data_IF_588136917285
#
_entry.id   IF_588136917285
#
_cell.length_a   1.000
_cell.length_b   1.000
_cell.length_c   1.000
_cell.angle_alpha   90.00
_cell.angle_beta   90.00
_cell.angle_gamma   90.00
#
_symmetry.space_group_name_H-M   'P 1'
#
loop_
_entity.id
_entity.type
_entity.pdbx_description
1 polymer ?
#
# COMPACT_ATOMS: atom_id res chain seq x y z
N UNK A 1 -10.41 5.97 2.02
CA UNK A 1 -10.05 4.73 3.48
C UNK A 1 -8.69 4.19 3.84
N UNK A 2 -8.37 3.52 3.04
CA UNK A 2 -7.08 2.91 3.15
C UNK A 2 -5.90 3.42 3.64
N UNK A 3 -5.40 4.43 2.77
CA UNK A 3 -4.33 5.04 2.82
C UNK A 3 -4.62 6.07 3.94
N UNK A 4 -5.71 6.64 4.78
CA UNK A 4 -5.99 7.19 5.68
C UNK A 4 -6.13 6.57 6.86
N UNK A 5 -6.08 5.60 6.69
CA UNK A 5 -5.65 4.21 8.30
C UNK A 5 -4.28 3.58 7.98
N UNK A 6 -3.52 3.88 6.81
CA UNK A 6 -1.88 4.01 7.03
C UNK A 6 -1.36 5.17 7.09
N UNK A 7 -2.05 6.34 6.55
CA UNK A 7 -0.89 7.76 6.83
C UNK A 7 -1.32 8.44 8.11
N UNK A 8 -2.42 8.09 8.91
CA UNK A 8 -2.88 8.90 9.99
C UNK A 8 -1.72 8.69 10.95
N UNK A 9 -1.13 9.78 11.14
CA UNK A 9 0.17 9.76 12.27
C UNK A 9 -0.86 9.75 13.68
N UNK A 10 -0.29 9.18 14.31
CA UNK A 10 -0.62 8.63 16.27
C UNK A 10 -0.28 10.20 17.08
N UNK A 11 0.79 10.45 16.36
CA UNK A 11 1.73 11.50 17.39
C UNK A 11 0.42 12.78 17.46
N UNK A 12 -0.07 12.64 16.25
CA UNK A 12 -0.62 14.13 15.94
C UNK A 12 -2.58 14.06 15.78
N UNK A 13 -2.79 15.00 16.50
CA UNK A 13 -4.27 14.69 16.93
C UNK A 13 -5.10 15.28 16.02
N UNK A 14 -4.42 16.38 15.42
CA UNK A 14 -5.60 16.61 13.80
C UNK A 14 -5.74 15.63 13.20
N UNK A 15 -4.75 14.64 13.06
CA UNK A 15 -4.58 13.01 11.97
C UNK A 15 -6.14 12.29 12.53
N UNK A 16 -5.71 12.36 14.15
CA UNK A 16 -6.83 11.23 14.51
C UNK A 16 -7.93 11.96 14.75
N UNK A 17 -8.24 12.84 14.81
CA UNK A 17 -9.52 13.67 14.56
C UNK A 17 -10.47 13.35 12.99
N UNK A 18 -9.31 14.08 12.06
CA UNK A 18 -9.90 13.76 10.98
C UNK A 18 -9.85 12.24 10.42
N UNK A 19 -9.78 11.60 11.19
CA UNK A 19 -9.89 9.76 10.90
C UNK A 19 -11.12 9.64 11.18
N UNK A 20 -11.80 10.03 12.82
CA UNK A 20 -12.67 9.54 13.66
C UNK A 20 -13.77 10.54 12.39
N UNK A 21 -14.15 12.09 12.12
CA UNK A 21 -14.37 12.83 11.40
C UNK A 21 -15.05 12.22 10.21
N UNK A 22 -14.10 11.23 9.58
CA UNK A 22 -14.58 10.39 8.04
C UNK A 22 -14.95 8.68 8.51
N UNK A 23 -15.01 8.31 9.76
CA UNK A 23 -14.97 7.17 9.61
C UNK A 23 -13.96 6.43 9.40
N UNK A 24 -12.37 6.12 9.71
CA UNK A 24 -11.70 5.81 8.94
C UNK A 24 -10.80 5.26 10.13
N UNK A 25 -10.83 3.80 9.81
CA UNK A 25 -10.01 2.62 10.82
C UNK A 25 -8.43 2.64 10.92
N UNK A 26 -7.60 2.95 11.82
CA UNK A 26 -6.12 2.62 11.38
C UNK A 26 -6.05 1.71 11.30
N UNK A 27 -4.41 1.19 9.80
CA UNK A 27 -3.95 0.40 10.15
C UNK A 27 -2.77 0.03 10.87
N UNK A 28 -2.46 -1.25 11.75
CA UNK A 28 -0.80 -1.32 12.25
C UNK A 28 0.00 -2.06 11.50
N UNK A 29 -0.86 -3.19 11.00
CA UNK A 29 0.12 -3.65 9.98
C UNK A 29 0.13 -4.58 8.43
N UNK A 30 0.78 -3.45 7.71
CA UNK A 30 0.52 -4.08 6.16
C UNK A 30 1.16 -5.38 5.65
N UNK A 31 0.62 -6.61 5.22
CA UNK A 31 1.39 -7.61 4.40
C UNK A 31 0.90 -7.74 3.14
N UNK A 32 1.57 -7.20 2.15
CA UNK A 32 1.80 -7.40 1.05
C UNK A 32 3.12 -7.42 0.09
N UNK A 33 2.62 -8.46 -0.82
CA UNK A 33 3.93 -8.46 -2.13
C UNK A 33 3.27 -8.15 -3.49
N UNK A 34 3.95 -8.24 -4.04
CA UNK A 34 3.78 -7.25 -5.86
C UNK A 34 3.41 -8.24 -6.54
N UNK A 35 2.94 -7.67 -7.76
CA UNK A 35 2.99 -8.69 -8.94
C UNK A 35 4.31 -9.07 -9.62
N UNK A 36 4.65 -10.52 -9.65
CA UNK A 36 6.00 -10.85 -10.25
C UNK A 36 5.96 -10.31 -11.61
N UNK A 37 6.53 -9.16 -12.15
CA UNK A 37 6.22 -8.63 -12.87
C UNK A 37 7.50 -8.83 -13.80
N UNK A 38 8.60 -8.88 -12.89
CA UNK A 38 9.88 -9.56 -13.96
C UNK A 38 9.77 -11.04 -14.42
N UNK A 39 8.89 -11.82 -13.67
CA UNK A 39 8.43 -13.25 -13.95
C UNK A 39 7.93 -13.10 -15.36
N UNK A 40 6.67 -12.29 -15.36
CA UNK A 40 5.97 -12.44 -16.35
C UNK A 40 6.72 -11.66 -17.74
N UNK A 41 7.13 -10.91 -17.63
CA UNK A 41 8.21 -10.08 -18.92
C UNK A 41 8.95 -11.31 -19.16
N UNK A 42 9.73 -12.21 -18.36
CA UNK A 42 10.52 -13.30 -18.76
C UNK A 42 9.91 -14.46 -19.93
N UNK A 43 8.97 -14.75 -19.59
CA UNK A 43 7.75 -15.51 -20.21
C UNK A 43 8.13 -15.41 -21.87
N UNK A 44 7.80 -16.63 -22.30
CA UNK A 44 8.52 -17.14 -24.20
C UNK A 44 7.48 -16.12 -24.72
N UNK A 45 6.22 -15.91 -24.58
CA UNK A 45 5.20 -15.43 -25.10
C UNK A 45 4.49 -14.53 -24.21
N UNK A 46 4.90 -13.95 -23.73
CA UNK A 46 4.39 -12.90 -22.93
C UNK A 46 4.28 -11.43 -24.05
N UNK A 47 2.42 -11.23 -24.27
CA UNK A 47 2.25 -9.77 -25.05
C UNK A 47 2.69 -8.74 -24.00
N UNK A 48 2.87 -7.50 -24.54
CA UNK A 48 2.86 -6.29 -23.95
C UNK A 48 1.74 -5.87 -23.46
N UNK A 49 0.61 -6.19 -23.47
CA UNK A 49 -0.89 -6.47 -22.53
C UNK A 49 -1.12 -6.83 -21.74
N UNK A 50 -0.08 -8.20 -21.58
CA UNK A 50 0.29 -9.10 -20.36
C UNK A 50 1.24 -8.60 -19.39
N UNK A 51 2.29 -7.78 -19.90
CA UNK A 51 3.11 -7.13 -18.99
C UNK A 51 2.36 -5.74 -18.40
N UNK A 52 1.52 -5.16 -19.56
CA UNK A 52 0.72 -3.73 -18.72
C UNK A 52 -0.14 -4.19 -17.53
N UNK A 53 -1.00 -5.20 -17.75
CA UNK A 53 -1.41 -5.61 -17.03
C UNK A 53 -1.21 -6.40 -15.26
N UNK A 54 0.51 -6.95 -15.77
CA UNK A 54 1.09 -7.14 -14.69
C UNK A 54 1.79 -6.13 -13.56
N UNK A 55 1.54 -4.83 -14.11
CA UNK A 55 2.04 -3.50 -13.44
C UNK A 55 1.16 -3.20 -12.02
N UNK A 56 1.37 -4.04 -11.02
CA UNK A 56 1.01 -3.38 -9.52
C UNK A 56 1.23 -2.29 -9.09
N UNK A 57 0.05 -1.54 -9.08
CA UNK A 57 -0.32 0.05 -8.51
C UNK A 57 -0.89 0.20 -7.03
N UNK A 58 -1.35 -0.95 -6.37
CA UNK A 58 -2.52 -0.53 -5.46
C UNK A 58 -0.87 -1.76 -4.03
N UNK A 59 -0.04 -2.29 -4.73
CA UNK A 59 0.59 -3.36 -3.64
C UNK A 59 1.56 -1.79 -3.38
N UNK A 60 2.20 -1.34 -4.51
CA UNK A 60 3.54 -0.44 -3.91
C UNK A 60 3.01 0.98 -3.43
N UNK A 61 1.86 1.06 -3.72
CA UNK A 61 0.83 2.39 -2.98
C UNK A 61 0.81 1.96 -1.88
N UNK A 62 0.49 0.91 -1.12
CA UNK A 62 0.43 0.70 0.10
C UNK A 62 1.62 0.31 0.94
N UNK A 63 2.22 -0.41 -0.09
CA UNK A 63 3.65 -0.21 0.99
C UNK A 63 4.49 0.77 1.26
N UNK A 64 4.57 1.59 0.11
CA UNK A 64 5.26 3.09 0.71
C UNK A 64 4.23 4.07 1.51
N UNK A 65 3.00 3.70 1.50
CA UNK A 65 2.18 4.72 2.34
C UNK A 65 2.56 4.42 3.88
N UNK A 66 2.59 2.77 3.76
CA UNK A 66 2.84 1.84 5.30
C UNK A 66 4.07 2.64 5.30
N UNK A 67 5.03 2.21 5.33
CA UNK A 67 6.90 2.23 5.09
C UNK A 67 6.78 4.01 5.39
N UNK A 68 6.20 4.70 4.90
CA UNK A 68 6.72 6.22 5.31
C UNK A 68 5.84 6.66 6.57
N UNK A 69 4.55 5.63 7.21
CA UNK A 69 4.30 5.73 8.61
C UNK A 69 4.80 4.57 9.35
N UNK A 70 6.06 4.28 9.46
CA UNK A 70 6.44 3.51 9.78
C UNK A 70 6.63 3.43 11.59
N UNK A 71 6.74 4.52 11.69
CA UNK A 71 6.77 4.72 13.65
C UNK A 71 5.36 4.45 14.14
N UNK A 72 4.14 3.62 13.13
CA UNK A 72 2.69 3.20 13.67
C UNK A 72 2.25 1.97 12.57
N UNK A 73 3.09 1.76 11.52
CA UNK A 73 2.34 1.01 11.07
C UNK A 73 3.78 -0.22 10.78
N UNK A 74 3.68 -1.26 11.03
CA UNK A 74 4.87 -2.37 10.32
C UNK A 74 4.60 -2.68 8.87
N UNK A 75 5.29 -3.18 8.25
CA UNK A 75 5.22 -3.60 6.58
C UNK A 75 6.40 -4.45 6.49
N UNK A 76 5.56 -5.92 6.06
CA UNK A 76 6.35 -6.99 5.64
C UNK A 76 6.00 -7.18 4.34
N UNK A 77 6.96 -7.86 3.59
CA UNK A 77 7.28 -7.84 1.71
C UNK A 77 7.30 -9.30 1.27
#
# INVERSE_FOLDING_TARGET
NIHGGLLARRDLDSHLQAAKDNNIELIDLVVVNLYPFKETILKPDVTYADAVENIDIGGPSMLRSAAKNHASVTVVV
#
